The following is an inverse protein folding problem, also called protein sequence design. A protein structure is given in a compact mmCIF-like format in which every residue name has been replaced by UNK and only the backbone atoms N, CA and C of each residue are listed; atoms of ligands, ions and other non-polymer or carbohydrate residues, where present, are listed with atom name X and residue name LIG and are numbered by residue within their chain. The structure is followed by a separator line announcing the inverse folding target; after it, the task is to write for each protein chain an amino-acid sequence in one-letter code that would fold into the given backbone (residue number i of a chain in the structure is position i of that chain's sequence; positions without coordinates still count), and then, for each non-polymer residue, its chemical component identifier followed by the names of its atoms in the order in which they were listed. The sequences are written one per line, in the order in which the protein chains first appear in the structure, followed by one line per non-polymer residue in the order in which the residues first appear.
data_IF_018769547723
#
_entry.id   IF_018769547723
#
_cell.length_a   1.000
_cell.length_b   1.000
_cell.length_c   1.000
_cell.angle_alpha   90.00
_cell.angle_beta   90.00
_cell.angle_gamma   90.00
#
_symmetry.space_group_name_H-M   'P 1'
#
loop_
_entity.id
_entity.type
_entity.pdbx_description
1 polymer ?
#
# COMPACT_ATOMS: atom_id res chain seq x y z
N UNK A 1 12.82 13.01 4.74
CA UNK A 1 11.59 12.71 5.03
C UNK A 1 10.50 12.29 4.03
N UNK A 2 9.72 11.18 4.22
CA UNK A 2 8.97 10.80 2.56
C UNK A 2 7.64 12.16 2.46
N UNK A 3 7.65 12.10 1.32
CA UNK A 3 6.41 12.57 0.51
C UNK A 3 5.10 12.43 0.52
N UNK A 4 3.80 12.08 0.21
CA UNK A 4 2.71 11.44 -0.02
C UNK A 4 1.44 12.26 -0.23
N UNK A 5 0.89 12.40 -1.62
CA UNK A 5 -0.09 13.17 -1.90
C UNK A 5 -1.16 12.47 -1.20
N UNK A 6 -2.09 12.86 -0.49
CA UNK A 6 -3.32 12.57 0.11
C UNK A 6 -4.31 12.41 -0.98
N UNK A 7 -4.78 11.05 -1.31
CA UNK A 7 -5.68 11.09 -2.51
C UNK A 7 -7.14 11.34 -2.07
N UNK A 8 -7.19 11.59 -0.38
CA UNK A 8 -8.78 12.22 0.32
C UNK A 8 -8.64 13.36 0.51
N UNK A 9 -7.75 14.45 0.33
CA UNK A 9 -8.13 15.59 0.59
C UNK A 9 -6.82 16.75 0.22
N UNK A 10 -5.89 16.11 -1.20
CA UNK A 10 -5.19 16.75 -1.87
C UNK A 10 -4.22 17.32 -1.44
N UNK A 11 -3.85 16.91 -0.13
CA UNK A 11 -2.70 17.35 1.01
C UNK A 11 -1.11 16.89 0.60
N UNK A 12 -0.11 17.36 -0.17
CA UNK A 12 0.88 16.74 0.14
C UNK A 12 1.15 16.30 1.87
N UNK A 13 1.45 15.07 2.00
CA UNK A 13 1.17 15.06 3.81
C UNK A 13 3.32 14.41 3.66
N UNK A 14 4.01 15.37 4.67
CA UNK A 14 5.27 14.79 5.05
C UNK A 14 4.81 13.00 6.26
N UNK A 15 5.75 12.42 5.70
CA UNK A 15 5.44 10.72 6.42
C UNK A 15 5.30 10.98 8.11
N UNK A 16 6.13 11.99 8.57
CA UNK A 16 5.44 12.44 10.35
C UNK A 16 3.95 12.50 10.44
N UNK A 17 3.00 13.45 10.02
CA UNK A 17 1.64 13.31 9.87
C UNK A 17 1.05 11.95 9.46
N UNK A 18 1.63 11.22 8.65
CA UNK A 18 1.23 9.75 8.48
C UNK A 18 1.35 8.34 9.40
N UNK A 19 0.49 7.33 9.74
CA UNK A 19 0.45 6.07 9.76
C UNK A 19 0.69 5.03 9.18
N UNK A 20 1.56 4.25 9.15
CA UNK A 20 1.77 3.11 8.47
C UNK A 20 1.03 2.15 8.79
N UNK A 21 0.37 1.42 8.10
CA UNK A 21 -0.87 0.34 8.44
C UNK A 21 -0.73 -0.92 7.12
N UNK A 22 1.01 -1.47 7.43
CA UNK A 22 1.56 -2.27 6.22
C UNK A 22 0.93 -2.61 5.18
N UNK A 23 0.77 -3.76 4.49
CA UNK A 23 0.31 -4.18 3.33
C UNK A 23 -1.01 -4.00 3.08
N UNK A 24 -1.33 -3.38 1.66
CA UNK A 24 -2.67 -3.20 1.08
C UNK A 24 -3.35 -4.60 0.40
N UNK A 25 -4.47 -4.05 -0.07
CA UNK A 25 -5.38 -5.04 -0.11
C UNK A 25 -5.40 -6.71 0.29
N UNK A 26 -5.34 -6.54 1.40
CA UNK A 26 -5.64 -7.66 2.34
C UNK A 26 -7.00 -7.81 2.53
N UNK A 27 -7.81 -9.36 1.59
CA UNK A 27 -8.91 -9.44 2.20
C UNK A 27 -9.33 -9.92 3.41
N UNK A 28 -10.37 -9.82 3.98
CA UNK A 28 -10.47 -9.84 5.67
C UNK A 28 -11.41 -11.85 5.47
N UNK A 29 -10.96 -12.18 6.60
CA UNK A 29 -11.11 -13.48 7.23
C UNK A 29 -11.75 -13.37 8.02
N UNK A 30 -13.30 -14.13 8.84
CA UNK A 30 -13.52 -14.01 9.80
C UNK A 30 -14.32 -15.07 10.55
N UNK A 31 -14.81 -15.30 11.52
CA UNK A 31 -15.10 -16.35 12.50
C UNK A 31 -15.58 -17.77 11.30
N UNK A 32 -16.23 -17.80 9.84
CA UNK A 32 -17.16 -18.30 9.33
C UNK A 32 -15.66 -19.18 8.02
N UNK A 33 -14.59 -18.41 8.26
CA UNK A 33 -13.75 -19.02 7.70
C UNK A 33 -12.96 -20.37 8.10
N UNK A 34 -12.28 -20.95 7.10
CA UNK A 34 -11.44 -22.08 7.70
C UNK A 34 -10.48 -21.64 8.36
N UNK A 35 -9.81 -22.61 9.51
CA UNK A 35 -8.48 -22.37 10.25
C UNK A 35 -7.37 -21.58 9.47
N UNK A 36 -7.07 -22.43 8.33
CA UNK A 36 -6.06 -21.74 7.74
C UNK A 36 -5.93 -20.14 6.97
N UNK A 37 -7.50 -20.11 6.49
CA UNK A 37 -7.63 -18.69 5.76
C UNK A 37 -7.66 -17.69 7.17
N UNK A 38 -8.19 -18.10 8.18
CA UNK A 38 -8.70 -17.26 9.30
C UNK A 38 -6.50 -16.84 10.27
N UNK A 39 -6.02 -18.17 10.43
CA UNK A 39 -4.30 -17.72 10.46
C UNK A 39 -3.76 -16.92 9.47
N UNK A 40 -4.14 -16.89 8.60
CA UNK A 40 -3.28 -16.01 6.98
C UNK A 40 -4.06 -15.26 7.04
N UNK A 41 -5.02 -14.89 7.31
CA UNK A 41 -5.58 -13.00 7.72
C UNK A 41 -4.82 -12.70 8.82
N UNK A 42 -4.77 -13.18 10.36
CA UNK A 42 -4.03 -12.84 11.18
C UNK A 42 -2.46 -12.32 11.31
N UNK A 43 -1.80 -13.34 10.67
CA UNK A 43 -0.75 -13.41 11.28
C UNK A 43 0.05 -12.85 9.59
N UNK A 44 -0.21 -13.53 8.40
CA UNK A 44 0.47 -13.57 7.22
C UNK A 44 0.58 -12.01 6.46
N UNK A 45 1.43 -11.47 6.22
CA UNK A 45 1.71 -10.70 5.11
C UNK A 45 2.58 -10.58 4.52
N UNK A 46 2.61 -9.59 2.93
CA UNK A 46 3.78 -9.66 2.18
C UNK A 46 4.72 -8.82 2.92
N UNK A 47 5.66 -9.39 2.68
CA UNK A 47 7.32 -8.43 2.87
C UNK A 47 8.47 -8.34 1.86
N UNK A 48 7.91 -8.05 0.84
CA UNK A 48 9.22 -7.28 -0.42
C UNK A 48 10.08 -7.31 -0.27
N UNK A 49 11.20 -7.38 -0.38
CA UNK A 49 12.23 -6.26 -0.77
C UNK A 49 12.52 -5.65 -1.82
N UNK A 50 12.00 -4.59 -2.69
CA UNK A 50 11.78 -3.45 -3.28
C UNK A 50 9.55 -3.04 -3.29
N UNK A 51 9.58 -3.10 -4.55
CA UNK A 51 7.85 -2.81 -4.44
C UNK A 51 7.11 -3.48 -3.56
N UNK A 52 6.03 -2.10 -2.87
CA UNK A 52 5.34 -3.14 -2.05
C UNK A 52 4.08 -1.77 -1.90
N UNK A 53 3.20 -2.65 -2.27
CA UNK A 53 1.91 -1.79 -2.15
C UNK A 53 1.52 -2.19 -0.36
N UNK A 54 1.23 -0.43 0.05
CA UNK A 54 0.91 -0.43 1.57
C UNK A 54 -0.77 0.70 1.89
N UNK A 55 -0.59 0.16 3.12
CA UNK A 55 -1.74 1.55 3.64
C UNK A 55 -1.35 2.39 4.41
N UNK A 56 -1.58 3.51 4.02
CA UNK A 56 -1.12 5.20 5.21
C UNK A 56 -2.66 5.39 6.07
N UNK A 57 -2.39 6.12 6.93
CA UNK A 57 -3.40 6.68 7.58
C UNK A 57 -3.26 8.11 7.78
N UNK A 58 -3.86 9.41 7.56
CA UNK A 58 -3.12 10.84 7.45
C UNK A 58 -3.89 11.56 8.67
N UNK A 59 -2.84 11.18 9.81
CA UNK A 59 -3.45 10.80 10.80
C UNK A 59 -3.70 12.29 11.76
N UNK A 60 -2.64 13.27 11.38
CA UNK A 60 -2.70 14.57 11.57
C UNK A 60 -3.23 15.19 10.47
N UNK A 61 -4.32 15.12 9.35
CA UNK A 61 -5.50 15.74 8.57
C UNK A 61 -6.60 15.21 8.63
N UNK A 62 -6.89 14.15 7.32
CA UNK A 62 -8.09 14.20 6.78
C UNK A 62 -8.30 13.07 7.45
N UNK A 63 -7.38 12.14 8.72
CA UNK A 63 -7.75 10.77 9.17
C UNK A 63 -8.32 9.66 8.70
N UNK A 64 -8.69 9.63 7.23
CA UNK A 64 -8.92 8.63 6.24
C UNK A 64 -7.43 7.89 6.01
N UNK A 65 -7.75 6.70 5.22
CA UNK A 65 -7.04 5.54 4.85
C UNK A 65 -6.33 5.85 3.36
N UNK A 66 -5.73 5.27 2.77
CA UNK A 66 -5.24 5.50 1.17
C UNK A 66 -4.13 4.46 0.97
N UNK A 67 -3.73 3.70 0.07
CA UNK A 67 -3.18 3.13 -0.41
C UNK A 67 -1.52 3.81 -1.20
N UNK A 68 -0.38 3.59 -0.76
CA UNK A 68 1.04 4.02 -1.20
C UNK A 68 1.34 2.61 -2.17
N UNK A 69 1.74 3.22 -3.37
CA UNK A 69 3.21 2.02 -3.61
C UNK A 69 4.15 2.60 -3.55
N UNK A 70 5.42 1.99 -2.87
CA UNK A 70 6.56 2.20 -2.51
C UNK A 70 7.63 1.46 -2.70
N UNK A 71 9.41 1.86 -3.06
CA UNK A 71 10.04 0.92 -3.37
C UNK A 71 11.08 0.75 -1.42
N UNK A 72 10.65 -0.24 -1.22
CA UNK A 72 11.07 -0.49 0.66
C UNK A 72 12.59 -0.49 0.41
N UNK A 73 13.00 -0.56 -0.05
CA UNK A 73 14.62 -0.38 -0.12
C UNK A 73 15.41 0.91 -0.77
N UNK A 74 14.78 1.57 -1.38
CA UNK A 74 14.97 3.16 -2.21
C UNK A 74 14.19 4.09 -1.11
N UNK A 75 13.10 3.53 -0.82
CA UNK A 75 12.48 4.75 0.00
C UNK A 75 11.31 5.17 -0.80
N UNK A 76 11.14 5.01 -2.23
CA UNK A 76 11.01 5.71 -2.83
C UNK A 76 8.91 5.62 -3.03
N UNK A 77 8.51 6.74 -3.03
CA UNK A 77 7.05 6.49 -2.93
C UNK A 77 6.80 6.53 -4.75
N UNK A 78 6.03 5.69 -5.35
CA UNK A 78 5.74 6.11 -6.83
C UNK A 78 4.57 6.61 -7.01
N UNK A 79 3.53 7.11 -6.13
CA UNK A 79 2.39 7.41 -6.15
C UNK A 79 1.07 6.54 -4.75
N UNK A 80 -0.06 7.60 -4.81
CA UNK A 80 -0.81 6.93 -3.90
C UNK A 80 -2.21 7.25 -4.67
N UNK A 81 -2.63 6.46 -3.93
CA UNK A 81 -4.47 5.93 -3.83
C UNK A 81 -5.52 5.73 -3.37
N UNK A 82 -6.86 5.44 -3.51
CA UNK A 82 -7.99 5.18 -2.56
C UNK A 82 -7.92 4.45 -2.16
N UNK A 83 -8.27 3.87 -0.99
CA UNK A 83 -8.44 2.63 -0.07
C UNK A 83 -9.85 2.14 -0.91
N UNK A 84 -10.30 2.24 -1.48
CA UNK A 84 -11.54 2.30 -2.17
C UNK A 84 -11.42 1.63 -3.55
N UNK A 85 -10.72 0.83 -3.71
CA UNK A 85 -10.08 0.27 -5.11
C UNK A 85 -9.83 -1.48 -4.66
N UNK A 86 -9.96 -1.98 -5.73
CA UNK A 86 -9.61 -3.66 -5.48
C UNK A 86 -8.58 -4.09 -6.25
N UNK A 87 -7.68 -3.23 -6.71
CA UNK A 87 -6.35 -3.39 -7.95
C UNK A 87 -5.48 -1.78 -7.75
N UNK A 88 -4.36 -1.73 -7.67
CA UNK A 88 -3.50 -0.73 -8.42
C UNK A 88 -3.82 0.42 -9.86
N UNK A 89 -3.87 1.59 -9.66
CA UNK A 89 -4.29 2.20 -10.68
C UNK A 89 -3.00 1.49 -12.30
N UNK A 90 -3.66 1.39 -13.04
CA UNK A 90 -2.80 1.28 -14.23
C UNK A 90 -1.76 1.76 -14.60
N UNK A 91 -1.52 2.91 -14.73
CA UNK A 91 -0.39 4.42 -14.94
C UNK A 91 0.32 4.16 -13.40
N UNK A 92 -0.26 3.74 -12.32
CA UNK A 92 0.51 3.27 -11.08
C UNK A 92 1.56 2.37 -11.72
N UNK A 93 1.40 1.59 -12.08
CA UNK A 93 1.84 0.33 -12.76
C UNK A 93 2.51 0.36 -13.69
N UNK A 94 2.87 1.14 -14.85
CA UNK A 94 3.67 0.86 -15.96
C UNK A 94 4.46 2.24 -15.38
N UNK A 95 4.09 2.85 -14.44
CA UNK A 95 5.40 4.06 -13.73
C UNK A 95 6.92 2.87 -13.05
N UNK A 96 6.05 2.03 -12.30
CA UNK A 96 6.47 1.45 -11.43
C UNK A 96 7.41 0.28 -12.24
N UNK A 97 7.44 -0.46 -13.63
CA UNK A 97 7.57 -0.74 -14.35
C UNK A 97 8.71 -0.61 -15.26
N UNK A 98 8.52 0.51 -15.77
CA UNK A 98 9.34 1.65 -16.14
C UNK A 98 10.52 1.82 -15.01
N UNK A 99 10.72 2.77 -13.82
CA UNK A 99 11.78 2.69 -13.17
C UNK A 99 11.74 1.43 -12.69
N UNK A 100 11.58 0.38 -12.40
CA UNK A 100 11.66 -1.00 -11.51
C UNK A 100 11.49 -1.92 -12.55
N UNK A 101 12.14 -2.46 -13.44
CA UNK A 101 11.90 -3.48 -14.40
C UNK A 101 12.06 -5.12 -13.67
N UNK A 102 11.06 -5.63 -13.97
CA UNK A 102 11.39 -7.11 -13.31
C UNK A 102 11.11 -7.26 -12.12
N UNK A 103 10.19 -6.28 -11.40
CA UNK A 103 9.95 -6.00 -10.36
C UNK A 103 8.15 -7.24 -9.68
N UNK A 104 8.17 -7.40 -8.62
CA UNK A 104 7.25 -8.50 -8.87
C UNK A 104 5.95 -8.33 -7.05
N UNK A 105 5.27 -8.41 -7.24
CA UNK A 105 4.45 -8.15 -5.51
C UNK A 105 3.07 -8.89 -6.04
N UNK A 106 3.27 -10.05 -5.23
CA UNK A 106 2.22 -11.27 -5.32
C UNK A 106 1.99 -11.76 -6.69
N UNK A 107 0.37 -11.31 -7.35
CA UNK A 107 0.45 -11.27 -8.81
C UNK A 107 0.68 -10.73 -9.61
N UNK A 108 1.04 -9.26 -9.32
CA UNK A 108 1.80 -8.16 -10.12
C UNK A 108 3.14 -7.97 -10.48
N UNK A 109 3.00 -7.83 -11.47
CA UNK A 109 4.65 -7.34 -12.41
C UNK A 109 4.52 -6.16 -13.43
#
# INVERSE_FOLDING_TARGET
MLTFECPCCGAHADETELHAGGEAHIKRFGPGASDDDFEGYLFTRENPKGVHFERWRHVNGCGKWFHAARCTMTMEVFGTYPAQTFQPPKDLLDKITEKRPGWSWRDLS
#
